data_IF_195899487505
#
_entry.id   IF_195899487505
#
_cell.length_a   1.000
_cell.length_b   1.000
_cell.length_c   1.000
_cell.angle_alpha   90.00
_cell.angle_beta   90.00
_cell.angle_gamma   90.00
#
_symmetry.space_group_name_H-M   'P 1'
#
loop_
_entity.id
_entity.type
_entity.pdbx_description
1 polymer ?
#
# COMPACT_ATOMS: atom_id res chain seq x y z
N UNK A 1 -8.34 17.30 5.92
CA UNK A 1 -8.49 16.12 5.40
C UNK A 1 -9.13 15.35 6.71
N UNK A 2 -8.17 15.42 7.78
CA UNK A 2 -8.85 14.49 9.25
C UNK A 2 -10.05 14.95 9.64
N UNK A 3 -10.89 16.26 9.55
CA UNK A 3 -11.60 16.74 10.34
C UNK A 3 -13.02 16.04 9.64
N UNK A 4 -13.25 14.86 8.78
CA UNK A 4 -14.28 14.87 8.01
C UNK A 4 -14.05 13.18 8.02
N UNK A 5 -13.68 12.65 8.31
CA UNK A 5 -13.45 10.82 8.65
C UNK A 5 -13.76 10.65 9.85
N UNK A 6 -14.07 11.14 10.95
CA UNK A 6 -14.68 10.72 12.14
C UNK A 6 -16.10 10.09 12.05
N UNK A 7 -17.17 11.09 10.93
CA UNK A 7 -18.37 11.57 10.71
C UNK A 7 -18.70 9.96 9.75
N UNK A 8 -17.68 9.63 8.64
CA UNK A 8 -18.21 8.34 8.13
C UNK A 8 -17.59 6.94 9.16
N UNK A 9 -16.58 7.18 10.00
CA UNK A 9 -16.34 5.81 10.77
C UNK A 9 -17.15 5.87 11.54
N UNK A 10 -18.08 6.81 11.88
CA UNK A 10 -19.01 6.37 13.22
C UNK A 10 -20.87 6.05 12.36
N UNK A 11 -21.07 6.14 11.58
CA UNK A 11 -21.83 5.28 10.11
C UNK A 11 -21.82 4.28 9.49
N UNK A 12 -20.10 4.20 9.33
CA UNK A 12 -19.67 2.67 8.22
C UNK A 12 -19.20 1.83 9.39
N UNK A 13 -19.36 0.46 9.45
CA UNK A 13 -19.08 -0.55 10.22
C UNK A 13 -17.34 -0.66 9.72
N UNK A 14 -17.15 0.23 8.60
CA UNK A 14 -15.47 -0.30 8.32
C UNK A 14 -14.23 0.28 9.30
N UNK A 15 -13.29 -0.84 9.32
CA UNK A 15 -12.30 -0.31 10.20
C UNK A 15 -11.04 0.92 10.06
N UNK A 16 -10.56 1.57 10.80
CA UNK A 16 -9.60 2.99 10.33
C UNK A 16 -8.63 2.44 9.58
N UNK A 17 -8.15 0.74 9.61
CA UNK A 17 -6.97 0.42 9.23
C UNK A 17 -7.36 0.40 7.80
N UNK A 18 -8.94 -0.32 7.55
CA UNK A 18 -8.90 -0.55 6.17
C UNK A 18 -8.88 0.75 5.13
N UNK A 19 -9.89 1.72 6.05
CA UNK A 19 -9.74 3.48 4.81
C UNK A 19 -8.70 3.69 4.96
N UNK A 20 -7.59 3.53 5.97
CA UNK A 20 -6.05 4.36 5.71
C UNK A 20 -5.01 3.36 4.92
N UNK A 21 -5.19 1.78 4.49
CA UNK A 21 -4.45 1.00 4.12
C UNK A 21 -5.14 1.31 2.41
N UNK A 22 -6.36 1.04 2.03
CA UNK A 22 -6.70 1.11 0.84
C UNK A 22 -6.98 2.58 0.15
N UNK A 23 -8.08 3.52 1.13
CA UNK A 23 -8.48 4.25 -0.09
C UNK A 23 -6.97 6.06 0.41
N UNK A 24 -6.45 5.81 1.48
CA UNK A 24 -5.88 6.73 1.96
C UNK A 24 -3.94 6.71 1.27
N UNK A 25 -3.49 5.15 1.13
CA UNK A 25 -2.35 5.06 0.36
C UNK A 25 -2.81 5.01 -1.09
N UNK A 26 -3.69 4.63 -1.47
CA UNK A 26 -3.59 4.40 -3.17
C UNK A 26 -3.72 6.11 -3.76
N UNK A 27 -5.05 7.23 -3.22
CA UNK A 27 -4.38 8.27 -3.58
C UNK A 27 -3.21 8.93 -3.44
N UNK A 28 -2.26 8.91 -3.06
CA UNK A 28 -1.47 9.70 -3.27
C UNK A 28 -0.18 9.04 -5.08
N UNK A 29 -0.79 7.81 -5.18
CA UNK A 29 0.25 6.49 -5.72
C UNK A 29 -0.67 6.78 -7.31
N UNK A 30 -1.94 7.11 -7.33
CA UNK A 30 -2.34 7.15 -8.55
C UNK A 30 -2.07 7.37 -9.58
N UNK A 31 -1.19 8.37 -9.74
CA UNK A 31 -0.64 9.39 -10.35
C UNK A 31 0.16 8.50 -11.34
N UNK A 32 1.12 8.30 -10.74
CA UNK A 32 2.14 7.15 -11.10
C UNK A 32 2.14 5.87 -11.49
N UNK A 33 0.72 5.09 -10.81
CA UNK A 33 0.29 4.01 -11.71
C UNK A 33 -0.27 4.54 -12.64
N UNK A 34 -0.97 5.53 -13.01
CA UNK A 34 -1.91 5.63 -14.45
C UNK A 34 0.13 6.27 -15.69
N UNK A 35 0.72 6.89 -15.19
CA UNK A 35 2.36 7.00 -15.73
C UNK A 35 2.75 5.33 -16.49
N UNK A 36 2.90 4.35 -15.43
CA UNK A 36 2.76 3.09 -15.68
C UNK A 36 2.04 2.70 -16.43
N UNK A 37 1.02 2.80 -16.28
CA UNK A 37 -0.10 2.19 -17.36
C UNK A 37 0.44 2.40 -18.61
N UNK A 38 0.24 4.12 -18.96
CA UNK A 38 0.92 4.18 -20.28
C UNK A 38 1.93 3.65 -20.93
N UNK A 39 2.96 4.18 -20.05
CA UNK A 39 4.16 2.99 -20.32
C UNK A 39 3.66 1.65 -21.17
N UNK A 40 2.91 1.15 -20.39
CA UNK A 40 3.00 -0.40 -20.45
C UNK A 40 1.83 -0.43 -22.19
N UNK A 41 0.86 0.43 -22.08
CA UNK A 41 0.29 0.66 -23.50
C UNK A 41 1.01 1.03 -24.41
N UNK A 42 2.17 1.53 -24.70
CA UNK A 42 3.00 2.12 -25.56
C UNK A 42 3.96 0.55 -25.74
N UNK A 43 3.49 -0.92 -25.21
CA UNK A 43 4.18 -1.69 -25.41
C UNK A 43 5.70 -1.50 -24.35
N UNK A 44 6.44 -0.69 -23.74
CA UNK A 44 7.43 -0.14 -23.02
C UNK A 44 7.10 -0.56 -21.50
N UNK A 45 6.79 -2.49 -21.86
CA UNK A 45 6.80 -3.10 -20.42
C UNK A 45 7.73 -3.39 -19.56
N UNK A 46 8.91 -2.95 -19.89
CA UNK A 46 10.36 -2.88 -18.87
C UNK A 46 10.21 -1.22 -18.24
N UNK A 47 9.74 -0.72 -19.04
CA UNK A 47 9.76 1.01 -18.06
C UNK A 47 8.62 1.47 -17.55
N UNK A 48 7.75 0.63 -17.57
CA UNK A 48 6.16 0.12 -16.32
C UNK A 48 6.52 -0.22 -15.15
N UNK A 49 7.35 -1.91 -15.12
CA UNK A 49 8.21 -2.18 -13.93
C UNK A 49 8.97 -1.50 -13.15
N UNK A 50 9.75 -1.23 -14.11
CA UNK A 50 10.88 0.60 -13.54
C UNK A 50 10.29 1.14 -12.92
N UNK A 51 9.27 1.96 -13.60
CA UNK A 51 8.47 2.71 -12.54
C UNK A 51 7.72 2.14 -11.67
N UNK A 52 7.25 1.34 -11.49
CA UNK A 52 6.52 0.54 -10.38
C UNK A 52 7.26 0.17 -9.49
N UNK A 53 8.59 -0.62 -9.55
CA UNK A 53 9.68 -0.89 -8.55
C UNK A 53 10.22 0.35 -7.55
N UNK A 54 10.54 1.86 -8.76
CA UNK A 54 11.06 2.61 -8.07
C UNK A 54 10.16 3.37 -6.42
N UNK A 55 9.01 3.27 -7.37
CA UNK A 55 7.59 3.55 -6.04
C UNK A 55 7.92 3.12 -4.96
N UNK A 56 7.44 1.89 -5.15
CA UNK A 56 7.90 0.89 -3.79
C UNK A 56 9.27 1.26 -2.88
N UNK A 57 10.43 1.29 -3.80
CA UNK A 57 11.39 2.04 -3.12
C UNK A 57 11.50 3.33 -2.35
N UNK A 58 11.15 4.19 -3.26
CA UNK A 58 10.81 5.56 -2.81
C UNK A 58 10.08 5.62 -1.06
N UNK A 59 8.96 5.22 -1.63
CA UNK A 59 8.12 4.99 -0.44
C UNK A 59 8.67 4.38 0.93
N UNK A 60 9.59 3.28 0.59
CA UNK A 60 10.22 2.74 2.04
C UNK A 60 11.58 3.71 2.35
N UNK A 61 12.63 3.96 1.50
CA UNK A 61 13.57 5.02 1.95
C UNK A 61 13.81 6.27 1.80
N UNK A 62 12.28 6.72 1.46
CA UNK A 62 12.68 8.49 1.41
C UNK A 62 11.34 8.61 2.11
N UNK A 63 9.90 7.81 1.81
CA UNK A 63 9.27 8.40 2.70
C UNK A 63 8.96 7.85 3.89
N UNK A 64 9.06 6.89 4.30
CA UNK A 64 9.16 6.66 5.82
C UNK A 64 9.63 7.04 6.94
N UNK A 65 11.80 7.20 6.12
CA UNK A 65 12.34 7.66 6.84
C UNK A 65 12.22 9.51 7.46
N UNK A 66 11.57 9.98 6.22
CA UNK A 66 11.57 11.55 6.39
C UNK A 66 10.31 11.72 7.04
N UNK A 67 8.99 10.45 7.50
CA UNK A 67 8.44 11.01 8.61
C UNK A 67 8.61 10.35 9.91
N UNK A 68 9.53 10.17 10.00
CA UNK A 68 10.47 9.54 11.30
C UNK A 68 11.30 10.40 12.00
N UNK A 69 12.60 11.07 10.64
CA UNK A 69 12.82 12.65 11.09
C UNK A 69 11.81 13.88 11.51
N UNK A 70 10.62 13.52 10.63
CA UNK A 70 9.69 14.55 11.11
C UNK A 70 9.24 14.33 12.62
N UNK A 71 8.96 13.38 12.96
CA UNK A 71 8.74 13.28 14.23
C UNK A 71 9.14 13.58 15.48
N UNK A 72 10.75 14.05 15.15
CA UNK A 72 11.74 14.26 15.85
C UNK A 72 12.36 15.48 16.07
N UNK A 73 11.36 16.35 14.69
CA UNK A 73 11.63 17.93 14.97
C UNK A 73 10.15 18.48 15.04
N UNK A 74 9.02 18.09 15.15
CA UNK A 74 7.70 18.33 15.70
C UNK A 74 7.32 16.64 16.04
N UNK A 75 6.58 16.71 17.15
CA UNK A 75 5.93 15.60 17.92
C UNK A 75 4.53 15.45 17.12
N UNK A 76 4.43 14.84 15.93
CA UNK A 76 3.27 14.38 15.06
C UNK A 76 2.75 12.91 15.78
N UNK A 77 3.48 12.20 16.44
CA UNK A 77 3.03 10.68 17.20
C UNK A 77 3.56 10.03 15.97
N UNK A 78 4.14 10.11 15.22
CA UNK A 78 4.16 8.89 14.35
C UNK A 78 5.54 8.15 15.08
N UNK A 79 4.84 7.01 14.47
CA UNK A 79 5.95 5.39 15.21
C UNK A 79 5.62 4.52 14.67
N UNK A 80 7.06 3.68 14.14
CA UNK A 80 7.22 2.64 13.25
C UNK A 80 6.45 1.30 13.63
N UNK A 81 5.69 1.45 14.22
CA UNK A 81 5.01 0.41 15.38
C UNK A 81 3.86 -0.15 14.33
N UNK A 82 4.43 -1.04 13.54
CA UNK A 82 2.81 -2.15 12.99
C UNK A 82 2.40 -3.29 14.18
N UNK A 83 1.14 -3.63 13.38
CA UNK A 83 0.63 -4.83 13.87
C UNK A 83 1.21 -6.08 13.11
N UNK A 84 1.42 -7.48 13.47
CA UNK A 84 1.80 -8.16 13.02
C UNK A 84 1.16 -8.90 12.23
N UNK A 85 -0.17 -8.27 11.33
CA UNK A 85 -0.90 -8.58 10.63
C UNK A 85 -0.02 -7.55 9.41
N UNK A 86 0.08 -6.56 9.35
CA UNK A 86 0.20 -5.68 8.66
C UNK A 86 2.13 -6.61 8.32
N UNK A 87 2.72 -6.15 9.31
CA UNK A 87 4.20 -6.98 9.18
C UNK A 87 3.80 -7.87 7.73
N UNK A 88 3.92 -9.09 8.35
CA UNK A 88 3.29 -10.33 7.79
C UNK A 88 2.53 -10.22 6.37
N UNK A 89 1.57 -9.28 5.94
CA UNK A 89 0.82 -9.13 4.67
C UNK A 89 2.28 -8.04 3.62
N UNK A 90 3.23 -7.40 4.41
CA UNK A 90 4.29 -6.50 3.37
C UNK A 90 4.86 -7.47 3.37
N UNK A 91 5.70 -8.36 3.91
CA UNK A 91 6.72 -9.51 4.02
C UNK A 91 5.94 -10.44 2.42
N UNK A 92 4.34 -10.80 2.55
CA UNK A 92 4.26 -11.85 1.48
C UNK A 92 4.09 -10.97 -0.04
N UNK A 93 3.84 -9.81 0.52
CA UNK A 93 3.68 -8.71 -0.87
C UNK A 93 4.63 -8.82 -1.28
N UNK A 94 6.16 -8.74 -0.67
CA UNK A 94 7.67 -8.23 -1.42
C UNK A 94 7.98 -9.48 -2.09
N UNK A 95 8.02 -10.76 -1.24
CA UNK A 95 7.87 -11.65 -1.49
C UNK A 95 7.80 -12.22 -3.35
N UNK A 96 6.15 -12.37 -2.86
CA UNK A 96 5.36 -12.72 -4.16
C UNK A 96 5.86 -11.53 -5.42
N UNK A 97 5.97 -10.56 -5.11
CA UNK A 97 6.73 -9.44 -6.12
C UNK A 97 8.28 -9.66 -6.54
N UNK A 98 9.29 -10.05 -5.92
CA UNK A 98 10.37 -10.55 -5.68
C UNK A 98 9.92 -11.98 -6.97
N UNK A 99 9.56 -12.76 -6.69
CA UNK A 99 9.20 -14.22 -7.68
C UNK A 99 8.49 -13.84 -8.98
N UNK A 100 8.00 -12.86 -9.00
CA UNK A 100 6.94 -12.88 -10.12
C UNK A 100 7.90 -11.80 -11.53
N UNK A 101 8.58 -10.93 -11.08
CA UNK A 101 9.77 -10.45 -11.77
C UNK A 101 11.18 -10.99 -11.75
N UNK A 102 11.37 -12.15 -11.20
CA UNK A 102 12.31 -13.01 -10.98
C UNK A 102 12.77 -13.50 -12.58
N UNK A 103 11.59 -13.88 -13.29
CA UNK A 103 12.08 -14.63 -14.75
C UNK A 103 12.26 -13.39 -15.81
N UNK A 104 11.86 -12.02 -15.30
CA UNK A 104 12.44 -10.60 -16.57
C UNK A 104 11.47 -10.56 -17.28
N UNK A 105 10.64 -11.05 -17.44
CA UNK A 105 8.82 -10.94 -18.31
C UNK A 105 7.96 -10.90 -17.80
N UNK A 106 7.04 -10.19 -18.16
CA UNK A 106 5.82 -10.04 -17.85
C UNK A 106 4.83 -10.43 -18.75
N UNK A 107 3.79 -11.44 -18.27
CA UNK A 107 3.11 -12.06 -19.14
C UNK A 107 1.50 -11.59 -18.24
N UNK A 108 0.55 -11.94 -18.95
CA UNK A 108 -0.97 -11.70 -18.76
C UNK A 108 -1.44 -12.65 -17.60
N UNK A 109 -0.68 -13.66 -17.34
CA UNK A 109 -1.41 -14.10 -16.08
C UNK A 109 -0.54 -14.25 -14.68
N UNK A 110 1.03 -13.43 -15.29
CA UNK A 110 1.53 -13.20 -13.93
C UNK A 110 0.78 -11.64 -13.35
N UNK A 111 0.40 -10.95 -14.17
CA UNK A 111 0.14 -9.58 -13.83
C UNK A 111 -1.54 -9.72 -12.91
N UNK A 112 -2.02 -10.82 -13.56
CA UNK A 112 -3.56 -11.32 -13.03
C UNK A 112 -3.56 -11.81 -11.45
N UNK A 113 -2.25 -12.85 -11.23
CA UNK A 113 -1.65 -13.36 -10.36
C UNK A 113 -1.68 -12.25 -8.92
N UNK A 114 -0.87 -10.79 -9.23
CA UNK A 114 -0.76 -10.21 -8.56
C UNK A 114 -1.65 -9.51 -8.50
N UNK A 115 -2.49 -8.79 -9.36
CA UNK A 115 -4.24 -8.36 -8.94
C UNK A 115 -4.90 -9.10 -7.93
N UNK A 116 -5.41 -10.51 -8.39
CA UNK A 116 -5.85 -11.54 -7.10
C UNK A 116 -5.27 -11.14 -5.80
N UNK A 117 -3.68 -11.21 -5.73
CA UNK A 117 -3.00 -11.44 -4.35
C UNK A 117 -3.68 -9.92 -3.96
N UNK A 118 -3.92 -8.91 -4.44
CA UNK A 118 -3.58 -7.95 -4.15
C UNK A 118 -5.33 -7.91 -3.88
N UNK A 119 -6.61 -8.23 -4.29
CA UNK A 119 -7.67 -8.66 -3.85
C UNK A 119 -7.87 -9.36 -2.73
N UNK A 120 -7.02 -10.49 -2.52
CA UNK A 120 -7.22 -11.14 -1.29
C UNK A 120 -6.41 -10.43 -0.09
N UNK A 121 -5.66 -9.56 -0.44
CA UNK A 121 -4.72 -8.90 1.24
C UNK A 121 -6.21 -8.29 1.37
N UNK A 122 -6.55 -7.06 0.40
CA UNK A 122 -8.15 -6.51 1.10
C UNK A 122 -8.73 -6.76 1.41
N UNK A 123 -9.83 -8.09 0.94
CA UNK A 123 -10.26 -8.62 1.81
C UNK A 123 -10.20 -9.49 3.39
N UNK A 124 -9.09 -9.82 3.68
CA UNK A 124 -8.15 -10.39 4.62
C UNK A 124 -8.13 -8.77 5.46
N UNK A 125 -8.11 -7.89 5.36
CA UNK A 125 -8.15 -6.45 5.94
C UNK A 125 -9.79 -5.93 6.46
N UNK A 126 -10.23 -6.57 4.95
CA UNK A 126 -12.02 -6.06 5.81
C UNK A 126 -12.64 -7.18 6.92
N UNK A 127 -12.51 -8.26 6.73
CA UNK A 127 -12.87 -9.49 7.80
C UNK A 127 -11.57 -9.22 8.94
N UNK A 128 -10.67 -8.66 9.08
CA UNK A 128 -9.95 -8.44 10.25
C UNK A 128 -10.39 -8.19 11.24
N UNK A 129 -10.89 -8.55 12.47
CA UNK A 129 -11.59 -7.83 13.48
C UNK A 129 -10.76 -6.71 14.26
N UNK A 130 -11.22 -5.56 14.42
CA UNK A 130 -10.87 -4.35 14.97
C UNK A 130 -10.06 -4.66 16.58
N UNK A 131 -8.98 -4.45 16.65
CA UNK A 131 -8.69 -4.26 18.07
C UNK A 131 -9.52 -3.59 18.78
N UNK A 132 -10.19 -4.12 20.32
CA UNK A 132 -11.33 -3.75 20.43
C UNK A 132 -10.93 -2.63 22.10
N UNK A 133 -9.74 -1.97 21.73
CA UNK A 133 -9.01 -1.08 22.63
C UNK A 133 -8.53 0.30 21.86
N UNK A 134 -8.91 0.61 20.69
CA UNK A 134 -9.00 2.32 21.10
C UNK A 134 -9.80 3.09 21.86
N UNK A 135 -9.83 3.16 22.91
CA UNK A 135 -10.46 4.45 23.42
C UNK A 135 -9.73 5.68 23.06
N UNK A 136 -10.39 6.33 22.06
CA UNK A 136 -10.22 8.22 22.47
C UNK A 136 -9.60 8.65 23.41
#
# INVERSE_FOLDING_TARGET
>A
MTNNITPLLSGSGLSVYFIGVTLLAVIPEVPEIVIGLQFALQNNISLSIEVGMCVAVQVCMVQIPLLVVANLVYPVGFYLLFSDIHLFSVIIGVLMMNYVFQDGKSDYFQGSALVMSYLALISMYFFAPQPANLKC
#
